data_IF_928635326844
#
_entry.id   IF_928635326844
#
_cell.length_a   1.000
_cell.length_b   1.000
_cell.length_c   1.000
_cell.angle_alpha   90.00
_cell.angle_beta   90.00
_cell.angle_gamma   90.00
#
_symmetry.space_group_name_H-M   'P 1'
#
loop_
_entity.id
_entity.type
_entity.pdbx_description
1 polymer ?
#
# COMPACT_ATOMS: atom_id res chain seq x y z
N UNK A 1 -10.43 27.26 44.76
CA UNK A 1 -9.83 26.77 43.46
C UNK A 1 -10.25 27.73 42.75
N UNK A 2 -9.53 29.29 42.95
CA UNK A 2 -8.18 29.70 42.82
C UNK A 2 -8.02 28.98 41.20
N UNK A 3 -7.75 30.14 40.59
CA UNK A 3 -6.20 30.51 39.64
C UNK A 3 -6.38 31.50 38.52
N UNK A 4 -5.87 32.60 39.16
CA UNK A 4 -5.85 33.60 37.84
C UNK A 4 -6.71 34.58 37.57
N UNK A 5 -7.34 35.80 38.12
CA UNK A 5 -6.69 37.13 37.55
C UNK A 5 -5.48 37.56 38.10
N UNK A 6 -4.83 37.90 36.88
CA UNK A 6 -3.73 38.74 37.00
C UNK A 6 -4.16 39.62 36.43
N UNK A 7 -4.09 40.91 37.29
CA UNK A 7 -4.53 42.10 37.15
C UNK A 7 -3.44 42.81 36.01
N UNK A 8 -3.43 43.79 35.38
CA UNK A 8 -2.37 43.88 34.78
C UNK A 8 -1.78 45.50 35.47
N UNK A 9 -0.63 44.94 35.80
CA UNK A 9 0.32 46.13 36.73
C UNK A 9 0.57 46.75 35.86
N UNK A 10 0.70 48.24 35.92
CA UNK A 10 1.66 49.08 34.92
C UNK A 10 2.60 49.23 35.03
N UNK A 11 3.53 48.53 34.04
CA UNK A 11 4.91 48.89 34.20
C UNK A 11 5.57 49.88 34.56
N UNK A 12 6.32 50.30 35.70
CA UNK A 12 7.02 51.47 35.81
C UNK A 12 8.07 52.45 34.79
N UNK A 13 8.31 53.30 34.80
CA UNK A 13 8.93 53.63 33.81
C UNK A 13 10.70 53.44 33.77
N UNK A 14 11.30 53.06 32.37
CA UNK A 14 12.33 52.96 32.72
C UNK A 14 13.11 53.40 33.84
N UNK A 15 14.11 52.86 33.98
CA UNK A 15 15.46 53.57 34.94
C UNK A 15 16.12 53.95 33.69
N UNK A 16 16.21 55.61 34.12
CA UNK A 16 17.34 56.73 33.33
C UNK A 16 18.75 56.23 34.45
N UNK A 17 19.51 55.52 33.82
CA UNK A 17 20.83 55.73 34.59
C UNK A 17 21.62 57.00 34.50
N UNK A 18 21.63 57.83 34.91
CA UNK A 18 21.73 59.59 35.33
C UNK A 18 22.99 59.75 35.99
N UNK A 19 23.64 58.26 36.22
CA UNK A 19 25.36 58.15 36.55
C UNK A 19 26.75 58.69 35.32
N UNK A 20 25.27 58.20 34.34
CA UNK A 20 26.89 58.50 33.00
C UNK A 20 26.79 60.03 32.59
N UNK A 21 26.41 61.17 33.09
CA UNK A 21 26.42 62.00 33.27
C UNK A 21 26.79 63.26 34.37
N UNK A 22 27.33 62.58 35.66
CA UNK A 22 27.75 63.39 36.98
C UNK A 22 29.32 62.57 37.21
N UNK A 23 30.14 61.86 36.77
CA UNK A 23 31.66 61.55 36.62
C UNK A 23 32.21 63.07 36.80
N UNK A 24 31.95 64.41 36.88
CA UNK A 24 33.01 65.29 37.30
C UNK A 24 34.50 64.91 37.82
N UNK A 25 35.64 64.27 37.53
CA UNK A 25 36.45 64.59 38.42
C UNK A 25 37.03 65.78 38.65
N UNK A 26 37.14 66.92 39.95
CA UNK A 26 38.21 67.73 39.93
C UNK A 26 39.03 67.53 41.06
N UNK A 27 40.08 67.78 40.67
CA UNK A 27 41.46 68.04 40.79
C UNK A 27 42.18 69.10 40.28
N UNK A 28 42.54 70.28 41.55
CA UNK A 28 43.25 71.21 41.13
C UNK A 28 44.75 71.43 41.30
N UNK A 29 44.77 73.20 40.73
CA UNK A 29 46.26 73.33 40.45
C UNK A 29 47.06 73.49 39.56
N UNK A 30 47.64 74.59 38.77
CA UNK A 30 48.03 75.75 38.94
C UNK A 30 48.06 76.49 37.77
N UNK A 31 47.92 78.20 37.75
CA UNK A 31 47.81 79.01 36.35
C UNK A 31 49.02 79.15 35.76
N UNK A 32 48.56 80.09 34.49
CA UNK A 32 49.99 80.58 33.46
C UNK A 32 50.20 80.00 32.47
N UNK A 33 49.40 80.01 31.68
CA UNK A 33 50.43 80.40 29.82
C UNK A 33 49.27 80.77 29.10
N UNK A 34 49.16 82.17 29.43
CA UNK A 34 48.36 83.18 28.00
C UNK A 34 49.15 83.28 27.31
N UNK A 35 48.91 82.50 25.78
CA UNK A 35 49.15 83.00 24.45
C UNK A 35 47.78 82.62 23.45
N UNK A 36 47.73 84.97 24.07
CA UNK A 36 47.23 85.57 22.76
C UNK A 36 47.18 85.27 21.83
N UNK A 37 46.51 84.39 20.74
CA UNK A 37 46.86 84.23 19.48
C UNK A 37 45.26 85.38 19.10
N UNK A 38 46.00 86.70 18.76
CA UNK A 38 44.80 87.60 18.50
C UNK A 38 43.86 86.80 17.21
N UNK A 39 42.04 86.61 17.60
CA UNK A 39 41.44 86.32 16.18
C UNK A 39 41.93 87.42 15.47
N UNK A 40 41.83 87.92 14.33
CA UNK A 40 42.09 89.04 13.61
C UNK A 40 40.18 89.54 13.48
N UNK A 41 40.06 90.21 14.06
CA UNK A 41 38.94 90.87 13.93
C UNK A 41 38.61 91.18 12.69
N UNK A 42 38.47 90.54 11.83
CA UNK A 42 37.45 90.88 10.72
C UNK A 42 36.34 92.12 11.45
N UNK A 43 35.94 93.20 11.15
CA UNK A 43 34.98 94.15 11.41
C UNK A 43 34.21 94.29 10.04
N UNK A 44 33.44 92.77 9.95
CA UNK A 44 31.96 93.22 9.19
C UNK A 44 30.86 93.94 9.94
N UNK A 45 30.30 94.78 8.99
CA UNK A 45 29.21 95.03 10.12
C UNK A 45 27.59 94.67 10.05
N UNK A 46 26.98 94.34 11.07
CA UNK A 46 26.44 93.82 11.61
C UNK A 46 25.52 93.01 10.67
N UNK A 47 25.05 93.76 9.73
CA UNK A 47 24.09 93.45 8.00
C UNK A 47 25.04 92.42 7.09
N UNK A 48 26.42 92.28 7.27
CA UNK A 48 27.22 91.15 6.44
C UNK A 48 27.03 90.17 7.28
N UNK A 49 27.43 90.20 9.11
CA UNK A 49 27.96 89.27 9.61
C UNK A 49 26.09 88.28 9.66
N UNK A 50 25.03 88.94 9.64
CA UNK A 50 23.71 88.14 9.78
C UNK A 50 23.72 87.53 8.01
N UNK A 51 23.91 88.03 7.30
CA UNK A 51 23.98 87.25 5.74
C UNK A 51 25.08 86.18 5.86
N UNK A 52 25.79 86.33 6.07
CA UNK A 52 27.10 85.10 6.48
C UNK A 52 26.21 84.15 7.43
N UNK A 53 25.42 84.24 8.40
CA UNK A 53 24.81 83.50 9.62
C UNK A 53 23.67 82.69 8.53
N UNK A 54 22.68 83.74 8.10
CA UNK A 54 21.96 82.99 7.03
C UNK A 54 22.05 82.65 6.12
N UNK A 55 23.23 82.00 5.32
CA UNK A 55 24.07 81.62 4.31
C UNK A 55 24.56 79.80 4.81
N UNK A 56 25.38 80.02 6.09
CA UNK A 56 25.67 78.76 7.26
C UNK A 56 24.46 78.15 7.13
N UNK A 57 23.16 78.65 7.85
CA UNK A 57 21.63 78.63 8.38
C UNK A 57 21.24 77.43 6.97
N UNK A 58 20.84 78.36 5.99
CA UNK A 58 20.12 77.71 4.93
C UNK A 58 21.53 76.51 4.26
N UNK A 59 23.17 76.63 4.20
CA UNK A 59 23.38 75.21 3.84
C UNK A 59 23.03 73.95 4.81
N UNK A 60 23.33 74.21 6.04
CA UNK A 60 23.17 72.89 6.88
C UNK A 60 21.22 72.68 6.87
N UNK A 61 20.62 73.27 6.70
CA UNK A 61 19.05 73.22 6.51
C UNK A 61 19.29 72.09 5.15
N UNK A 62 19.76 72.71 3.95
CA UNK A 62 19.72 71.84 2.40
C UNK A 62 20.80 70.21 2.95
N UNK A 63 21.82 70.58 3.56
CA UNK A 63 22.29 69.42 3.83
C UNK A 63 21.92 68.54 4.78
N UNK A 64 20.81 69.03 5.64
CA UNK A 64 20.11 68.15 6.45
C UNK A 64 19.43 67.48 5.63
N UNK A 65 17.95 68.10 5.04
CA UNK A 65 17.20 68.10 4.15
C UNK A 65 17.84 67.13 3.10
N UNK A 66 19.18 66.76 2.35
CA UNK A 66 19.51 66.08 1.36
C UNK A 66 19.86 64.79 2.34
N UNK A 67 20.64 64.70 3.53
CA UNK A 67 20.49 63.43 4.42
C UNK A 67 19.55 63.29 4.44
N UNK A 68 18.21 63.50 4.90
CA UNK A 68 17.01 63.23 5.27
C UNK A 68 16.27 62.53 4.00
N UNK A 69 16.20 62.84 2.94
CA UNK A 69 15.45 62.71 1.78
C UNK A 69 16.51 61.41 1.04
N UNK A 70 17.55 61.26 1.01
CA UNK A 70 18.68 60.19 0.92
C UNK A 70 18.43 59.03 2.38
N UNK A 71 18.29 59.29 3.27
CA UNK A 71 17.62 57.93 4.26
C UNK A 71 16.41 57.42 4.09
N UNK A 72 15.47 58.62 3.51
CA UNK A 72 14.16 58.16 3.80
C UNK A 72 14.34 57.75 1.92
N UNK A 73 14.52 57.44 1.13
CA UNK A 73 14.62 56.79 -0.34
C UNK A 73 15.32 55.37 0.15
N UNK A 74 16.57 55.43 0.68
CA UNK A 74 16.81 54.55 1.20
C UNK A 74 16.09 53.12 2.03
N UNK A 75 15.28 53.52 3.20
CA UNK A 75 14.77 53.08 3.81
C UNK A 75 13.46 52.56 2.91
N UNK A 76 13.01 53.21 2.03
CA UNK A 76 11.72 53.13 1.10
C UNK A 76 11.96 51.81 0.39
N UNK A 77 13.73 52.33 -0.45
CA UNK A 77 14.24 51.35 -1.10
C UNK A 77 13.98 49.88 -0.39
N UNK A 78 14.56 49.73 0.62
CA UNK A 78 14.89 48.51 1.60
C UNK A 78 13.02 48.04 2.18
N UNK A 79 12.44 48.66 2.13
CA UNK A 79 10.71 48.01 2.38
C UNK A 79 10.23 47.40 1.32
N UNK A 80 10.72 48.26 0.18
CA UNK A 80 9.58 47.84 -1.15
C UNK A 80 10.33 46.59 -1.56
N UNK A 81 12.20 46.26 -1.13
CA UNK A 81 13.00 45.18 -1.28
C UNK A 81 12.45 43.65 -0.96
N UNK A 82 12.24 44.10 0.69
CA UNK A 82 11.65 43.36 1.90
C UNK A 82 10.22 42.64 1.30
N UNK A 83 9.29 43.38 1.32
CA UNK A 83 8.10 43.37 0.70
C UNK A 83 8.27 42.49 -0.78
N UNK A 84 8.69 42.89 -1.86
CA UNK A 84 8.45 42.07 -3.10
C UNK A 84 9.47 40.48 -2.96
N UNK A 85 10.28 40.60 -1.54
CA UNK A 85 11.35 39.26 -1.52
C UNK A 85 9.92 38.16 -0.33
N UNK A 86 9.25 38.68 0.65
CA UNK A 86 8.23 38.30 1.17
C UNK A 86 7.66 37.70 0.09
N UNK A 87 6.52 38.53 -0.44
CA UNK A 87 5.68 37.97 -1.11
C UNK A 87 5.94 37.13 -2.40
N UNK A 88 7.23 36.98 -3.17
CA UNK A 88 7.52 35.94 -3.90
C UNK A 88 7.92 35.39 -3.18
N UNK A 89 8.58 34.96 -1.69
CA UNK A 89 8.76 33.53 -1.11
C UNK A 89 7.25 33.11 -0.15
N UNK A 90 6.33 33.90 -0.73
CA UNK A 90 4.82 33.91 0.31
C UNK A 90 4.20 33.17 -1.41
N UNK A 91 4.74 33.08 -2.63
CA UNK A 91 4.03 32.95 -3.62
C UNK A 91 4.56 31.98 -4.22
N UNK A 92 5.87 31.23 -3.80
CA UNK A 92 6.91 30.38 -4.19
C UNK A 92 6.51 29.00 -3.66
N UNK A 93 5.88 29.59 -2.14
CA UNK A 93 5.64 28.81 -1.10
C UNK A 93 4.26 28.08 -1.37
N UNK A 94 3.22 28.64 -1.83
CA UNK A 94 1.46 28.48 -2.37
C UNK A 94 1.74 27.43 -3.50
N UNK A 95 2.96 27.97 -4.19
CA UNK A 95 2.87 27.11 -5.57
C UNK A 95 3.61 25.73 -5.54
N UNK A 96 4.50 25.44 -4.55
CA UNK A 96 5.08 24.01 -4.38
C UNK A 96 3.94 23.57 -3.75
N UNK A 97 3.30 24.05 -2.47
CA UNK A 97 2.44 24.09 -1.95
C UNK A 97 1.06 22.83 -3.03
N UNK A 98 0.84 23.53 -3.49
CA UNK A 98 -0.10 23.38 -4.60
C UNK A 98 0.46 22.23 -5.66
N UNK A 99 1.52 22.28 -5.96
CA UNK A 99 2.20 21.53 -6.99
C UNK A 99 2.58 19.87 -5.65
N UNK A 100 2.79 20.07 -4.92
CA UNK A 100 2.88 18.78 -3.49
C UNK A 100 1.39 17.86 -3.49
N UNK A 101 0.45 18.67 -3.25
CA UNK A 101 -1.20 18.46 -3.14
C UNK A 101 -1.14 17.96 -4.60
N UNK A 102 -1.48 18.18 -5.68
CA UNK A 102 -1.61 17.71 -6.94
C UNK A 102 -0.77 16.59 -7.07
N UNK A 103 0.80 16.58 -7.11
CA UNK A 103 1.66 15.23 -6.77
C UNK A 103 0.82 14.04 -6.45
N UNK A 104 0.45 14.13 -4.64
CA UNK A 104 0.27 13.27 -3.85
C UNK A 104 -0.75 13.05 -4.56
N UNK A 105 -2.26 13.58 -5.05
CA UNK A 105 -2.92 13.34 -5.85
C UNK A 105 -2.83 12.27 -6.59
N UNK A 106 -2.37 12.66 -7.59
CA UNK A 106 -1.80 11.71 -8.45
C UNK A 106 -0.99 10.82 -8.40
N UNK A 107 -0.18 10.78 -7.53
CA UNK A 107 0.48 9.39 -6.93
C UNK A 107 -0.88 8.59 -6.08
N UNK A 108 -1.52 8.79 -5.64
CA UNK A 108 -2.72 8.21 -4.97
C UNK A 108 -3.56 7.79 -5.62
N UNK A 109 -4.37 7.81 -6.69
CA UNK A 109 -4.87 7.80 -7.76
C UNK A 109 -4.09 6.56 -9.12
N UNK A 110 -3.19 6.93 -8.97
CA UNK A 110 -2.03 5.75 -9.49
C UNK A 110 -2.40 4.44 -8.87
N UNK A 111 -1.84 4.36 -7.66
CA UNK A 111 -2.01 3.87 -6.50
C UNK A 111 -3.31 2.83 -6.28
N UNK A 112 -4.31 3.76 -6.24
CA UNK A 112 -5.91 3.27 -6.73
C UNK A 112 -5.84 2.42 -7.72
N UNK A 113 -5.35 2.68 -9.39
CA UNK A 113 -5.73 2.59 -10.41
C UNK A 113 -4.93 0.88 -10.35
N UNK A 114 -3.81 1.11 -9.68
CA UNK A 114 -2.85 0.05 -9.71
C UNK A 114 -3.54 -1.30 -8.85
N UNK A 115 -4.12 -0.88 -7.77
CA UNK A 115 -4.73 -1.44 -7.03
C UNK A 115 -5.90 -2.42 -7.71
N UNK A 116 -6.74 -1.98 -8.26
CA UNK A 116 -8.27 -1.93 -8.72
C UNK A 116 -7.12 -2.98 -10.21
N UNK A 117 -6.23 -2.92 -11.06
CA UNK A 117 -6.10 -3.38 -12.28
C UNK A 117 -5.01 -4.45 -11.31
N UNK A 118 -4.47 -4.82 -10.25
CA UNK A 118 -3.97 -5.95 -9.86
C UNK A 118 -5.40 -7.09 -9.25
N UNK A 119 -6.13 -6.19 -8.79
CA UNK A 119 -7.16 -7.26 -8.34
C UNK A 119 -7.91 -7.97 -9.53
N UNK A 120 -8.01 -7.23 -10.34
CA UNK A 120 -8.92 -7.50 -11.68
C UNK A 120 -8.24 -8.25 -12.52
N UNK A 121 -6.53 -8.32 -12.35
CA UNK A 121 -6.03 -9.14 -12.95
C UNK A 121 -5.98 -10.84 -12.29
N UNK A 122 -5.95 -10.31 -11.43
CA UNK A 122 -5.91 -11.70 -10.15
C UNK A 122 -7.53 -12.45 -10.45
N UNK A 123 -8.36 -11.90 -10.55
CA UNK A 123 -10.04 -12.35 -10.46
C UNK A 123 -10.04 -12.67 -11.80
N UNK A 124 -9.22 -12.36 -13.20
CA UNK A 124 -9.38 -12.61 -14.24
C UNK A 124 -8.61 -13.64 -14.48
N UNK A 125 -7.30 -13.83 -14.02
CA UNK A 125 -6.37 -15.05 -13.92
C UNK A 125 -7.05 -16.83 -13.08
N UNK A 126 -7.82 -16.02 -12.41
CA UNK A 126 -8.51 -17.47 -11.53
C UNK A 126 -9.75 -18.03 -12.31
N UNK A 127 -10.36 -16.91 -12.58
CA UNK A 127 -11.34 -17.32 -13.75
C UNK A 127 -11.17 -18.08 -15.30
N UNK A 128 -9.71 -17.65 -15.15
CA UNK A 128 -9.20 -18.22 -16.86
C UNK A 128 -9.03 -19.81 -16.25
N UNK A 129 -8.31 -19.85 -15.41
CA UNK A 129 -7.92 -21.36 -14.12
C UNK A 129 -8.95 -21.59 -14.10
N UNK A 130 -10.09 -21.44 -13.90
CA UNK A 130 -11.19 -22.10 -13.33
C UNK A 130 -11.85 -22.34 -15.27
N UNK A 131 -12.06 -21.70 -16.13
CA UNK A 131 -12.71 -21.98 -17.19
C UNK A 131 -11.80 -22.94 -17.95
N UNK A 132 -10.59 -23.09 -17.69
CA UNK A 132 -9.36 -24.03 -18.23
C UNK A 132 -9.91 -24.98 -17.58
N UNK A 133 -10.09 -25.65 -16.06
CA UNK A 133 -10.29 -26.58 -15.57
C UNK A 133 -11.49 -27.13 -15.70
N UNK A 134 -12.72 -26.63 -15.76
CA UNK A 134 -13.93 -26.97 -16.28
C UNK A 134 -13.67 -27.51 -17.93
N UNK A 135 -13.16 -26.83 -18.65
CA UNK A 135 -12.74 -27.94 -19.85
C UNK A 135 -12.17 -29.14 -19.82
N UNK A 136 -11.36 -28.77 -18.86
CA UNK A 136 -10.60 -30.54 -18.71
C UNK A 136 -11.40 -31.43 -18.13
N UNK A 137 -11.88 -31.09 -16.80
CA UNK A 137 -13.02 -32.19 -16.32
C UNK A 137 -13.60 -32.36 -17.06
N UNK A 138 -14.32 -31.88 -17.95
CA UNK A 138 -15.63 -32.24 -19.13
C UNK A 138 -15.08 -33.66 -19.98
N UNK A 139 -13.62 -32.78 -20.50
CA UNK A 139 -13.18 -33.60 -21.65
C UNK A 139 -12.55 -35.24 -20.72
N UNK A 140 -12.50 -34.97 -19.56
CA UNK A 140 -12.16 -36.31 -18.91
C UNK A 140 -13.12 -36.94 -18.84
N UNK A 141 -14.68 -36.29 -18.76
CA UNK A 141 -16.01 -36.69 -18.51
C UNK A 141 -16.25 -36.84 -16.88
N UNK A 142 -15.50 -35.69 -16.27
CA UNK A 142 -15.68 -35.75 -15.25
C UNK A 142 -17.10 -34.63 -14.51
N UNK A 143 -17.53 -34.03 -13.57
CA UNK A 143 -18.56 -32.82 -13.38
C UNK A 143 -17.71 -31.94 -13.07
N UNK A 144 -18.47 -30.70 -13.82
CA UNK A 144 -17.54 -29.32 -13.80
C UNK A 144 -17.76 -29.30 -12.88
N UNK A 145 -19.08 -29.73 -11.67
CA UNK A 145 -19.11 -28.99 -10.61
C UNK A 145 -18.24 -29.05 -9.14
N UNK A 146 -17.21 -30.04 -9.64
CA UNK A 146 -15.84 -30.16 -8.81
C UNK A 146 -14.63 -28.97 -9.05
N UNK A 147 -14.46 -28.03 -10.45
CA UNK A 147 -13.54 -27.34 -10.90
C UNK A 147 -13.64 -26.26 -9.51
N UNK A 148 -13.81 -25.78 -9.00
CA UNK A 148 -14.20 -24.81 -7.74
C UNK A 148 -12.78 -25.79 -6.74
N UNK A 149 -13.11 -26.82 -6.21
CA UNK A 149 -12.42 -27.70 -5.69
C UNK A 149 -11.27 -28.20 -6.08
N UNK A 150 -11.24 -28.74 -7.29
CA UNK A 150 -10.02 -29.26 -8.01
C UNK A 150 -8.45 -27.96 -7.92
N UNK A 151 -9.12 -26.72 -8.37
CA UNK A 151 -8.68 -25.23 -8.85
C UNK A 151 -7.31 -25.00 -7.47
N UNK A 152 -6.10 -24.92 -7.71
CA UNK A 152 -5.13 -24.72 -6.59
C UNK A 152 -4.41 -23.41 -7.28
N UNK A 153 -3.23 -22.95 -6.86
CA UNK A 153 -2.39 -21.70 -7.17
C UNK A 153 -1.58 -21.57 -8.27
N UNK A 154 -1.69 -23.14 -8.94
CA UNK A 154 -1.34 -23.06 -10.17
C UNK A 154 -2.02 -24.58 -11.12
N UNK A 155 -1.81 -24.39 -12.21
CA UNK A 155 -2.44 -25.19 -13.28
C UNK A 155 -2.02 -26.12 -13.58
N UNK A 156 -0.76 -26.00 -12.94
CA UNK A 156 0.16 -27.72 -12.94
C UNK A 156 -0.37 -28.73 -11.96
N UNK A 157 -0.08 -28.15 -10.72
CA UNK A 157 -1.22 -29.02 -9.28
C UNK A 157 -2.54 -28.67 -9.39
N UNK A 158 -3.17 -27.91 -10.24
CA UNK A 158 -4.64 -28.29 -10.40
C UNK A 158 -4.70 -29.80 -11.17
N UNK A 159 -4.03 -30.16 -12.52
CA UNK A 159 -4.15 -31.04 -12.96
C UNK A 159 -3.46 -32.48 -12.81
N UNK A 160 -2.52 -32.10 -11.82
CA UNK A 160 -2.38 -33.24 -11.05
C UNK A 160 -3.74 -33.56 -9.98
N UNK A 161 -4.20 -32.81 -9.46
CA UNK A 161 -5.71 -33.32 -8.22
C UNK A 161 -6.51 -33.91 -9.18
N UNK A 162 -6.29 -33.12 -10.56
CA UNK A 162 -7.70 -33.43 -11.42
C UNK A 162 -7.68 -34.95 -11.71
N UNK A 163 -5.59 -35.42 -11.46
CA UNK A 163 -5.82 -37.02 -12.53
C UNK A 163 -6.26 -37.83 -11.12
N UNK A 164 -5.76 -37.37 -9.86
CA UNK A 164 -5.86 -38.06 -8.51
C UNK A 164 -7.20 -37.81 -8.05
N UNK A 165 -8.24 -36.94 -8.73
CA UNK A 165 -9.38 -37.44 -8.41
C UNK A 165 -10.30 -38.06 -9.66
N UNK A 166 -9.56 -38.14 -10.42
CA UNK A 166 -10.29 -39.24 -11.59
C UNK A 166 -10.21 -40.74 -10.99
N UNK A 167 -8.46 -41.18 -10.71
CA UNK A 167 -8.53 -42.38 -10.11
C UNK A 167 -9.26 -42.83 -9.16
N UNK A 168 -9.65 -41.93 -8.16
CA UNK A 168 -10.70 -41.85 -6.89
C UNK A 168 -11.84 -42.14 -7.39
N UNK A 169 -12.03 -41.22 -8.36
CA UNK A 169 -13.62 -41.24 -8.35
C UNK A 169 -14.04 -42.66 -9.24
N UNK A 170 -13.42 -42.96 -10.54
CA UNK A 170 -13.35 -44.21 -11.21
C UNK A 170 -13.24 -45.43 -10.24
N UNK A 171 -12.49 -45.68 -9.06
CA UNK A 171 -12.45 -46.49 -7.81
C UNK A 171 -13.86 -46.21 -7.38
N UNK A 172 -14.24 -45.50 -6.90
CA UNK A 172 -15.42 -45.39 -6.13
C UNK A 172 -17.00 -45.80 -6.90
N UNK A 173 -16.49 -45.07 -7.83
CA UNK A 173 -17.34 -45.49 -9.03
C UNK A 173 -18.02 -46.82 -9.83
N UNK A 174 -16.90 -47.83 -9.49
CA UNK A 174 -16.44 -48.96 -9.62
C UNK A 174 -16.88 -49.99 -8.44
N UNK A 175 -16.79 -49.53 -7.77
CA UNK A 175 -16.87 -50.36 -5.94
C UNK A 175 -18.24 -49.94 -6.10
N UNK A 176 -19.31 -48.64 -6.32
CA UNK A 176 -20.65 -48.49 -6.13
C UNK A 176 -21.13 -49.46 -7.14
N UNK A 177 -20.61 -49.22 -8.28
CA UNK A 177 -21.58 -50.21 -9.51
C UNK A 177 -21.33 -52.01 -9.18
N UNK A 178 -20.30 -51.97 -8.58
CA UNK A 178 -20.61 -53.65 -8.24
C UNK A 178 -21.03 -53.80 -6.99
N UNK A 179 -21.30 -52.72 -6.17
CA UNK A 179 -22.44 -53.32 -5.03
C UNK A 179 -23.44 -52.72 -5.82
N UNK A 180 -24.28 -51.69 -6.48
CA UNK A 180 -25.03 -51.47 -6.63
C UNK A 180 -26.08 -52.19 -7.94
N UNK A 181 -24.98 -53.29 -8.52
CA UNK A 181 -25.46 -54.58 -9.20
C UNK A 181 -25.86 -55.69 -8.15
N UNK A 182 -26.82 -55.79 -7.65
CA UNK A 182 -27.42 -56.70 -6.78
C UNK A 182 -27.11 -58.07 -7.00
N UNK A 183 -26.03 -58.67 -5.89
CA UNK A 183 -25.16 -60.10 -6.40
C UNK A 183 -26.01 -61.08 -7.40
N UNK A 184 -25.39 -61.60 -8.37
CA UNK A 184 -24.97 -62.50 -9.05
C UNK A 184 -24.60 -62.66 -9.96
N UNK A 185 -23.49 -62.33 -10.34
CA UNK A 185 -22.88 -62.57 -12.05
C UNK A 185 -24.44 -64.06 -12.11
N UNK A 186 -24.47 -63.96 -13.65
CA UNK A 186 -25.18 -64.73 -14.41
C UNK A 186 -23.65 -66.28 -14.07
N UNK A 187 -24.73 -67.08 -13.53
CA UNK A 187 -23.54 -68.52 -13.10
C UNK A 187 -23.27 -68.66 -14.71
N UNK A 188 -22.57 -68.48 -14.94
CA UNK A 188 -21.21 -68.88 -15.77
C UNK A 188 -20.37 -70.22 -15.07
N UNK A 189 -21.38 -70.39 -13.90
CA UNK A 189 -21.22 -72.46 -13.93
C UNK A 189 -21.69 -72.71 -15.00
N UNK A 190 -21.12 -74.36 -15.46
CA UNK A 190 -21.09 -75.19 -14.63
C UNK A 190 -22.24 -75.90 -13.57
N UNK A 191 -23.38 -74.74 -13.38
CA UNK A 191 -24.29 -75.68 -13.73
C UNK A 191 -25.48 -76.15 -14.58
N UNK A 192 -24.21 -76.71 -15.59
CA UNK A 192 -25.50 -77.57 -16.47
C UNK A 192 -25.88 -78.30 -15.08
N UNK A 193 -27.61 -77.51 -15.74
CA UNK A 193 -28.17 -78.94 -15.18
C UNK A 193 -28.21 -80.07 -16.16
N UNK A 194 -27.34 -80.85 -16.02
CA UNK A 194 -26.87 -81.85 -16.20
C UNK A 194 -28.26 -82.47 -16.14
N UNK A 195 -29.00 -82.84 -17.71
CA UNK A 195 -29.80 -84.07 -17.24
C UNK A 195 -30.05 -85.04 -16.59
N UNK A 196 -31.07 -85.34 -16.28
CA UNK A 196 -30.91 -86.55 -14.78
C UNK A 196 -30.02 -87.70 -16.11
N UNK A 197 -30.05 -87.82 -16.92
CA UNK A 197 -29.45 -88.82 -17.74
C UNK A 197 -27.67 -88.68 -17.80
N UNK A 198 -27.01 -87.20 -18.49
CA UNK A 198 -26.33 -86.81 -18.28
C UNK A 198 -25.27 -86.99 -16.47
N UNK A 199 -26.13 -86.78 -15.60
CA UNK A 199 -25.89 -86.96 -13.91
C UNK A 199 -25.32 -88.75 -14.08
N UNK A 200 -26.49 -89.68 -14.35
CA UNK A 200 -26.16 -90.58 -14.21
C UNK A 200 -25.38 -91.57 -14.89
N UNK A 201 -25.28 -90.56 -16.04
CA UNK A 201 -23.96 -91.30 -17.10
C UNK A 201 -22.48 -90.64 -15.77
N UNK A 202 -22.12 -89.91 -15.79
CA UNK A 202 -21.26 -89.15 -15.01
C UNK A 202 -20.98 -90.59 -13.41
N UNK A 203 -22.34 -91.07 -12.63
CA UNK A 203 -21.82 -91.36 -11.95
C UNK A 203 -21.68 -93.13 -12.63
N UNK A 204 -22.38 -93.38 -13.32
CA UNK A 204 -22.04 -94.87 -13.88
C UNK A 204 -20.66 -94.89 -14.74
N UNK A 205 -19.73 -93.95 -14.80
CA UNK A 205 -18.30 -94.15 -15.13
C UNK A 205 -17.56 -93.87 -13.63
N UNK A 206 -17.85 -93.46 -12.29
CA UNK A 206 -17.38 -93.34 -11.66
C UNK A 206 -17.54 -94.98 -10.68
N UNK A 207 -18.86 -95.46 -11.00
CA UNK A 207 -19.17 -97.12 -10.53
C UNK A 207 -17.89 -97.67 -11.54
N UNK A 208 -17.31 -97.87 -12.57
CA UNK A 208 -16.84 -98.35 -13.42
C UNK A 208 -15.28 -98.01 -12.51
N UNK A 209 -14.89 -96.62 -12.27
CA UNK A 209 -13.90 -96.53 -11.69
C UNK A 209 -13.54 -97.38 -10.53
N UNK A 210 -14.60 -97.37 -9.18
CA UNK A 210 -14.56 -97.90 -8.10
C UNK A 210 -14.65 -99.18 -8.26
N UNK A 211 -14.72 -99.90 -9.59
CA UNK A 211 -14.77 -101.26 -9.54
C UNK A 211 -16.52 -101.93 -8.91
N UNK A 212 -17.54 -101.20 -8.58
CA UNK A 212 -18.64 -101.46 -8.53
C UNK A 212 -19.12 -101.94 -9.10
N UNK A 213 -19.74 -103.45 -9.40
CA UNK A 213 -20.20 -103.76 -10.66
C UNK A 213 -21.88 -103.84 -10.15
N UNK A 214 -22.20 -104.06 -8.86
CA UNK A 214 -23.78 -104.12 -8.27
C UNK A 214 -24.42 -102.32 -9.01
N UNK A 215 -23.29 -101.34 -8.44
CA UNK A 215 -24.30 -100.08 -8.30
C UNK A 215 -23.62 -99.74 -10.31
N UNK A 216 -22.88 -100.25 -11.18
CA UNK A 216 -22.72 -100.33 -12.14
C UNK A 216 -23.59 -100.47 -13.05
N UNK A 217 -24.33 -101.47 -13.10
CA UNK A 217 -25.61 -102.55 -13.61
C UNK A 217 -26.72 -101.73 -12.99
N UNK A 218 -26.95 -101.37 -11.87
CA UNK A 218 -27.93 -100.60 -11.74
C UNK A 218 -28.20 -99.30 -12.05
N UNK A 219 -27.12 -98.45 -12.51
CA UNK A 219 -27.61 -97.31 -13.19
C UNK A 219 -27.26 -97.41 -14.78
N UNK A 220 -26.63 -98.24 -14.94
CA UNK A 220 -26.91 -98.48 -16.62
C UNK A 220 -28.17 -98.73 -16.93
N UNK A 221 -28.81 -100.13 -16.24
CA UNK A 221 -30.28 -99.88 -15.91
C UNK A 221 -31.38 -98.80 -16.09
N UNK A 222 -30.98 -98.18 -14.87
CA UNK A 222 -31.90 -96.68 -14.90
C UNK A 222 -31.60 -95.74 -15.89
N UNK A 223 -30.14 -95.83 -16.61
CA UNK A 223 -30.08 -94.92 -17.88
C UNK A 223 -30.82 -95.42 -18.75
N UNK A 224 -31.18 -96.80 -19.31
CA UNK A 224 -31.77 -97.39 -20.01
C UNK A 224 -33.57 -97.48 -20.38
N UNK A 225 -33.81 -97.09 -18.78
CA UNK A 225 -35.12 -97.08 -18.94
C UNK A 225 -35.22 -95.57 -18.90
N UNK A 226 -34.72 -94.43 -18.92
CA UNK A 226 -34.64 -93.18 -18.83
C UNK A 226 -34.83 -92.96 -20.75
N UNK A 227 -34.58 -94.05 -21.30
CA UNK A 227 -33.68 -93.73 -22.82
C UNK A 227 -35.26 -94.11 -23.63
N UNK A 228 -36.02 -95.11 -23.02
CA UNK A 228 -37.34 -95.71 -23.65
C UNK A 228 -38.46 -94.70 -23.49
#
# INVERSE_FOLDING_TARGET
MELFKHVHTPDLPLKLDIQFFAEGENEGADPNNETGQQPESITLTQEELNLKLQQEADRRVTEAQKKWEAKTTQELETRIQQEREEAEKLAKLSQEERFKVERDKELAKIEEDRKSFEAERLQFNQEKLFTETEKVLISESLPASFASFLISDTAETTNENIQAFKSAFNEAVRVAANAALPGRPPVAGSGKQLSELDQLQKDYTQAIQSKNSALQIALKNKIHELQK
#
